data_IF_668788852308
#
_entry.id   IF_668788852308
#
_cell.length_a   1.000
_cell.length_b   1.000
_cell.length_c   1.000
_cell.angle_alpha   90.00
_cell.angle_beta   90.00
_cell.angle_gamma   90.00
#
_symmetry.space_group_name_H-M   'P 1'
#
loop_
_entity.id
_entity.type
_entity.pdbx_description
1 polymer ?
#
# COMPACT_ATOMS: atom_id res chain seq x y z
N UNK A 1 14.97 5.71 7.96
CA UNK A 1 14.05 5.33 7.86
C UNK A 1 12.66 6.23 7.20
N UNK A 2 13.34 7.67 7.67
CA UNK A 2 12.17 9.08 6.71
C UNK A 2 12.60 8.20 5.01
N UNK A 3 13.76 8.92 4.85
CA UNK A 3 14.47 8.30 3.58
C UNK A 3 13.60 7.17 2.41
N UNK A 4 13.56 6.07 3.02
CA UNK A 4 12.71 4.72 3.38
C UNK A 4 11.65 5.33 2.69
N UNK A 5 10.82 5.64 3.56
CA UNK A 5 9.17 6.77 3.53
C UNK A 5 9.49 7.18 2.45
N UNK A 6 10.04 8.57 1.88
CA UNK A 6 10.31 8.86 0.95
C UNK A 6 9.95 8.17 -0.40
N UNK A 7 11.26 7.34 -0.48
CA UNK A 7 11.28 6.39 -1.89
C UNK A 7 10.19 5.83 -2.12
N UNK A 8 9.97 5.25 -0.89
CA UNK A 8 8.48 4.00 -1.27
C UNK A 8 7.32 5.09 -2.10
N UNK A 9 7.12 6.11 -1.26
CA UNK A 9 5.97 7.37 -1.75
C UNK A 9 6.87 7.58 -3.27
N UNK A 10 7.55 7.87 -3.73
CA UNK A 10 8.09 8.31 -4.87
C UNK A 10 7.79 6.57 -5.70
N UNK A 11 7.91 5.59 -5.50
CA UNK A 11 7.55 4.63 -6.08
C UNK A 11 6.19 4.74 -6.61
N UNK A 12 5.16 4.65 -5.16
CA UNK A 12 4.26 4.66 -5.30
C UNK A 12 3.75 6.06 -6.72
N UNK A 13 4.01 6.66 -6.66
CA UNK A 13 3.54 7.63 -7.39
C UNK A 13 4.24 7.53 -8.67
N UNK A 14 5.48 6.50 -9.43
CA UNK A 14 5.47 6.32 -10.55
C UNK A 14 4.73 5.23 -10.89
N UNK A 15 4.57 4.44 -10.31
CA UNK A 15 3.65 3.32 -10.20
C UNK A 15 2.14 3.58 -11.06
N UNK A 16 1.49 4.84 -10.03
CA UNK A 16 0.44 5.89 -10.40
C UNK A 16 -0.13 6.80 -11.71
N UNK A 17 1.95 6.64 -11.92
CA UNK A 17 1.68 7.50 -13.35
C UNK A 17 2.09 5.95 -14.37
N UNK A 18 2.37 4.98 -14.43
CA UNK A 18 2.33 4.02 -15.18
C UNK A 18 0.84 3.49 -15.70
N UNK A 19 -0.19 3.60 -14.45
CA UNK A 19 -1.66 2.85 -14.33
C UNK A 19 -2.23 4.05 -15.64
N UNK A 20 -2.47 5.60 -14.60
CA UNK A 20 -2.66 6.67 -15.64
C UNK A 20 -1.94 6.57 -16.86
N UNK A 21 -0.95 5.95 -17.63
CA UNK A 21 -0.86 6.10 -18.80
C UNK A 21 -0.99 5.15 -19.62
N UNK A 22 -1.18 4.06 -19.27
CA UNK A 22 -1.30 2.70 -20.02
C UNK A 22 -3.10 2.02 -19.86
N UNK A 23 -3.46 2.50 -18.35
CA UNK A 23 -4.67 2.59 -17.85
C UNK A 23 -5.04 1.10 -17.19
N UNK A 24 -6.37 0.90 -16.78
CA UNK A 24 -6.30 -0.42 -15.51
C UNK A 24 -6.03 -1.43 -16.11
N UNK A 25 -6.49 -1.73 -17.19
CA UNK A 25 -6.18 -3.38 -17.97
C UNK A 25 -5.54 -2.80 -19.58
N UNK A 26 -4.45 -4.21 -19.29
CA UNK A 26 -3.40 -4.05 -20.01
C UNK A 26 -3.74 -5.70 -21.00
N UNK A 27 -3.64 -5.62 -22.60
CA UNK A 27 -3.59 -6.74 -23.36
C UNK A 27 -2.05 -7.25 -22.98
N UNK A 28 -2.50 -8.78 -22.57
CA UNK A 28 -1.02 -10.00 -22.72
C UNK A 28 -1.50 -11.25 -24.06
N UNK A 29 -0.45 -11.91 -23.98
CA UNK A 29 -0.71 -12.94 -24.90
C UNK A 29 -1.28 -13.91 -24.50
N UNK A 30 -2.06 -13.95 -23.16
CA UNK A 30 -3.31 -14.68 -22.29
C UNK A 30 -4.74 -13.75 -22.08
N UNK A 31 -4.68 -12.79 -23.50
CA UNK A 31 -5.70 -11.82 -23.09
C UNK A 31 -5.42 -10.25 -22.20
N UNK A 32 -6.76 -9.74 -21.74
CA UNK A 32 -6.82 -8.60 -21.09
C UNK A 32 -7.04 -9.25 -19.81
N UNK A 33 -6.16 -7.83 -18.86
CA UNK A 33 -5.33 -8.62 -17.45
C UNK A 33 -5.34 -7.07 -16.61
N UNK A 34 -5.40 -7.29 -15.45
CA UNK A 34 -4.82 -6.05 -14.35
C UNK A 34 -3.44 -5.69 -14.40
N UNK A 35 -3.35 -4.26 -14.76
CA UNK A 35 -2.18 -3.93 -14.62
C UNK A 35 -1.29 -4.05 -13.39
N UNK A 36 0.04 -4.44 -13.13
CA UNK A 36 0.59 -5.16 -12.76
C UNK A 36 0.97 -4.05 -11.31
N UNK A 37 1.05 -2.89 -12.03
CA UNK A 37 1.43 -1.70 -11.08
C UNK A 37 0.70 -1.26 -10.00
N UNK A 38 -0.79 -1.93 -10.78
CA UNK A 38 -1.72 -2.08 -9.14
C UNK A 38 -1.83 -2.70 -8.13
N UNK A 39 -1.36 -3.86 -8.57
CA UNK A 39 -0.95 -5.12 -6.90
C UNK A 39 0.26 -4.14 -6.11
N UNK A 40 1.02 -3.84 -6.96
CA UNK A 40 2.30 -3.17 -5.96
C UNK A 40 2.24 -2.02 -5.39
N UNK A 41 1.34 -1.10 -6.14
CA UNK A 41 1.25 0.06 -5.69
C UNK A 41 0.06 0.06 -4.36
N UNK A 42 -0.64 -1.00 -4.28
CA UNK A 42 -0.68 -1.85 -2.70
C UNK A 42 0.08 -1.99 -2.14
N UNK A 43 0.72 -2.63 -1.94
CA UNK A 43 2.02 -3.38 -1.54
C UNK A 43 2.58 -1.98 -1.26
N UNK A 44 3.20 -1.18 -1.90
CA UNK A 44 3.94 -0.24 -1.71
C UNK A 44 3.51 0.64 -0.62
N UNK A 45 1.70 1.33 -0.68
CA UNK A 45 1.27 1.78 0.59
C UNK A 45 0.78 0.98 1.69
N UNK A 46 0.55 -0.26 1.95
CA UNK A 46 1.14 -0.96 3.09
C UNK A 46 2.15 -0.88 3.91
N UNK A 47 3.33 -0.57 2.82
CA UNK A 47 5.00 -0.31 2.99
C UNK A 47 4.81 0.57 4.32
N UNK A 48 4.62 1.98 3.15
CA UNK A 48 4.41 2.89 3.70
C UNK A 48 3.78 3.06 4.80
N UNK A 49 2.57 2.90 5.09
CA UNK A 49 1.76 2.81 6.53
C UNK A 49 2.30 2.47 7.28
N UNK A 50 3.76 1.44 7.39
CA UNK A 50 4.08 0.75 8.22
C UNK A 50 5.58 1.59 8.84
N UNK A 51 6.27 2.24 7.73
CA UNK A 51 7.56 3.16 7.58
C UNK A 51 6.85 4.33 8.64
N UNK A 52 5.48 4.91 8.12
CA UNK A 52 5.18 6.00 9.20
C UNK A 52 5.02 5.74 10.18
N UNK A 53 4.30 4.42 10.69
CA UNK A 53 3.81 4.15 12.14
C UNK A 53 5.26 4.30 13.09
N UNK A 54 6.06 3.96 12.28
CA UNK A 54 7.91 3.57 12.60
C UNK A 54 8.38 4.77 12.85
N UNK A 55 8.14 5.59 12.07
CA UNK A 55 8.65 6.93 12.23
C UNK A 55 7.90 7.88 13.47
N UNK A 56 6.74 6.98 14.15
CA UNK A 56 5.82 8.25 15.00
C UNK A 56 5.32 9.72 14.37
N UNK A 57 5.26 9.57 13.40
CA UNK A 57 4.31 10.90 12.75
C UNK A 57 2.98 11.12 13.55
N UNK A 58 3.00 12.36 14.51
CA UNK A 58 1.87 12.72 15.01
C UNK A 58 0.80 12.84 14.39
N UNK A 59 -0.28 12.68 14.51
CA UNK A 59 -1.54 12.84 13.50
C UNK A 59 -1.45 14.04 13.56
N UNK A 60 -2.18 14.81 12.56
CA UNK A 60 -2.80 16.10 12.52
C UNK A 60 -4.07 16.61 13.42
N UNK A 61 -4.06 17.86 13.90
CA UNK A 61 -4.99 18.13 14.45
C UNK A 61 -6.51 18.04 14.03
N UNK A 62 -7.39 16.81 14.51
CA UNK A 62 -8.58 16.72 13.93
C UNK A 62 -8.70 15.22 13.40
N UNK A 63 -7.39 14.85 13.47
CA UNK A 63 -7.17 12.91 12.41
C UNK A 63 -7.60 12.20 13.68
N UNK A 64 -8.42 12.10 14.53
CA UNK A 64 -9.23 11.03 15.71
C UNK A 64 -9.63 9.79 15.22
N UNK A 65 -8.42 9.20 14.47
CA UNK A 65 -9.17 8.22 13.80
C UNK A 65 -8.76 7.05 14.98
N UNK A 66 -10.07 6.12 15.10
CA UNK A 66 -9.51 5.19 15.98
C UNK A 66 -8.32 4.22 15.13
N UNK A 67 -7.54 3.57 16.74
CA UNK A 67 -6.36 2.83 15.81
C UNK A 67 -6.68 1.89 15.65
N UNK A 68 -6.14 1.66 13.98
CA UNK A 68 -6.06 0.57 13.23
C UNK A 68 -5.65 -0.96 14.09
N UNK A 69 -6.99 -1.61 14.78
CA UNK A 69 -6.61 -2.85 15.35
C UNK A 69 -6.02 -3.84 13.76
N UNK A 70 -5.03 -4.07 14.13
CA UNK A 70 -4.88 -5.16 13.59
C UNK A 70 -5.56 -6.17 13.07
N UNK A 71 -6.40 -6.52 11.69
CA UNK A 71 -7.31 -7.55 11.82
C UNK A 71 -6.15 -9.07 11.94
N UNK A 72 -6.13 -9.73 13.30
CA UNK A 72 -5.74 -11.06 13.54
C UNK A 72 -6.96 -11.75 12.67
N UNK A 73 -6.57 -12.13 11.60
CA UNK A 73 -7.27 -13.38 10.91
C UNK A 73 -8.25 -14.16 12.02
N UNK A 74 -8.88 -14.63 11.41
CA UNK A 74 -9.99 -15.29 12.24
C UNK A 74 -9.80 -17.17 12.16
N UNK A 75 -8.19 -17.08 11.97
CA UNK A 75 -7.52 -18.02 12.64
C UNK A 75 -6.39 -18.16 13.34
N UNK A 76 -7.28 -17.61 14.56
CA UNK A 76 -6.37 -16.93 16.09
C UNK A 76 -6.76 -18.19 16.93
N UNK A 77 -7.34 -19.80 16.75
CA UNK A 77 -7.25 -20.42 18.09
C UNK A 77 -7.61 -21.43 17.71
N UNK A 78 -6.81 -22.46 17.46
CA UNK A 78 -6.81 -23.98 16.93
C UNK A 78 -5.99 -25.03 17.55
N UNK A 79 -5.53 -25.18 18.62
CA UNK A 79 -4.62 -26.41 19.10
C UNK A 79 -4.10 -25.86 20.67
N UNK A 80 -4.76 -26.79 21.37
CA UNK A 80 -4.33 -27.09 22.67
C UNK A 80 -3.76 -26.34 24.17
#
# INVERSE_FOLDING_TARGET
MLEEGCRTRDRIVQLDAAVATEGLMIESSQGSRLHPAIAEARQQRLTLARLLVSLGIPALEGDDLPASRGVRGVYGKGRR
#
